data_IF_225449706539
#
_entry.id   IF_225449706539
#
_cell.length_a   1.000
_cell.length_b   1.000
_cell.length_c   1.000
_cell.angle_alpha   90.00
_cell.angle_beta   90.00
_cell.angle_gamma   90.00
#
_symmetry.space_group_name_H-M   'P 1'
#
loop_
_entity.id
_entity.type
_entity.pdbx_description
1 polymer ?
#
# COMPACT_ATOMS: atom_id res chain seq x y z
N UNK A 1 11.31 3.15 5.71
CA UNK A 1 10.50 2.08 6.35
C UNK A 1 9.33 1.46 4.71
N UNK A 2 10.08 0.23 4.55
CA UNK A 2 9.56 -0.15 2.94
C UNK A 2 8.16 -0.57 3.60
N UNK A 3 7.16 -0.19 3.65
CA UNK A 3 5.62 -0.69 4.02
C UNK A 3 5.07 -1.98 3.02
N UNK A 4 5.79 -3.24 3.22
CA UNK A 4 5.58 -4.15 2.91
C UNK A 4 4.63 -5.16 2.94
N UNK A 5 3.40 -5.64 2.69
CA UNK A 5 2.08 -6.41 3.49
C UNK A 5 2.61 -7.64 2.91
N UNK A 6 2.27 -8.58 3.61
CA UNK A 6 2.16 -10.53 2.87
C UNK A 6 0.32 -10.17 3.53
N UNK A 7 -0.31 -10.47 2.12
CA UNK A 7 -1.74 -10.81 1.55
C UNK A 7 -1.43 -12.62 1.20
N UNK A 8 -2.70 -13.16 1.89
CA UNK A 8 -2.65 -14.48 0.89
C UNK A 8 -2.89 -14.45 -0.55
N UNK A 9 -2.62 -15.44 -1.26
CA UNK A 9 -2.68 -15.43 -2.49
C UNK A 9 -4.06 -15.41 -2.99
N UNK A 10 -4.87 -16.44 -2.10
CA UNK A 10 -6.43 -16.62 -2.20
C UNK A 10 -7.23 -15.24 -2.49
N UNK A 11 -6.72 -14.18 -2.07
CA UNK A 11 -7.40 -12.51 -2.34
C UNK A 11 -7.32 -12.59 -3.61
N UNK A 12 -6.61 -12.92 -4.33
CA UNK A 12 -5.84 -12.38 -5.36
C UNK A 12 -6.34 -14.28 -6.98
N UNK A 13 -7.13 -14.41 -6.56
CA UNK A 13 -7.57 -15.98 -7.26
C UNK A 13 -8.04 -15.63 -8.49
N UNK A 14 -8.78 -14.15 -8.88
CA UNK A 14 -9.29 -13.97 -9.75
C UNK A 14 -8.33 -12.73 -10.77
N UNK A 15 -7.10 -12.77 -10.78
CA UNK A 15 -6.12 -12.04 -11.19
C UNK A 15 -5.05 -12.77 -11.40
N UNK A 16 -4.18 -12.54 -12.46
CA UNK A 16 -2.96 -12.93 -12.52
C UNK A 16 -1.67 -12.30 -12.10
N UNK A 17 -0.98 -12.87 -11.63
CA UNK A 17 -0.27 -11.79 -10.26
C UNK A 17 1.02 -11.86 -11.20
N UNK A 18 1.38 -10.82 -11.43
CA UNK A 18 3.48 -10.48 -11.99
C UNK A 18 3.71 -9.23 -10.92
N UNK A 19 5.32 -9.99 -10.49
CA UNK A 19 6.68 -8.71 -9.95
C UNK A 19 5.85 -7.79 -10.62
N UNK A 20 6.06 -6.66 -10.18
CA UNK A 20 5.66 -5.77 -10.65
C UNK A 20 4.51 -4.80 -11.09
N UNK A 21 3.18 -5.74 -10.80
CA UNK A 21 2.02 -5.38 -10.92
C UNK A 21 1.44 -4.45 -10.21
N UNK A 22 0.71 -3.41 -10.62
CA UNK A 22 0.11 -2.49 -9.48
C UNK A 22 -0.90 -2.50 -9.25
N UNK A 23 -1.44 -2.95 -8.14
CA UNK A 23 -3.10 -3.21 -7.81
C UNK A 23 -3.44 -2.21 -7.13
N UNK A 24 -4.74 -1.56 -7.21
CA UNK A 24 -5.37 -0.47 -6.27
C UNK A 24 -6.20 -0.96 -4.85
N UNK A 25 -5.79 -0.67 -3.72
CA UNK A 25 -6.40 -1.06 -2.26
C UNK A 25 -7.12 -0.20 -1.84
N UNK A 26 -8.60 -0.48 -1.46
CA UNK A 26 -8.95 0.21 -0.60
C UNK A 26 -9.00 0.41 0.89
N UNK A 27 -7.89 1.70 1.14
CA UNK A 27 -7.89 1.62 2.57
C UNK A 27 -8.88 2.86 3.52
N UNK A 28 -9.62 3.15 5.09
CA UNK A 28 -9.87 3.78 5.70
C UNK A 28 -9.71 5.38 4.96
N UNK A 29 -8.38 5.46 4.55
CA UNK A 29 -8.53 7.06 3.84
C UNK A 29 -8.10 6.83 2.74
N UNK A 30 -8.53 6.45 2.07
CA UNK A 30 -8.77 6.35 -0.04
C UNK A 30 -8.36 5.10 -0.35
N UNK A 31 -8.17 5.09 -1.75
CA UNK A 31 -7.41 3.74 -2.12
C UNK A 31 -5.94 4.55 -2.69
N UNK A 32 -5.41 2.78 -2.78
CA UNK A 32 -3.75 3.54 -2.47
C UNK A 32 -3.43 2.44 -3.39
N UNK A 33 -2.33 2.79 -4.25
CA UNK A 33 -1.37 1.84 -5.35
C UNK A 33 -1.12 1.04 -4.40
N UNK A 34 -0.64 -0.31 -4.57
CA UNK A 34 -0.01 -1.06 -4.06
C UNK A 34 0.67 -2.43 -5.23
N UNK A 35 2.11 -2.52 -5.29
CA UNK A 35 3.30 -2.98 -6.45
C UNK A 35 2.83 -4.15 -5.49
N UNK A 36 2.79 -5.27 -6.46
CA UNK A 36 3.11 -6.46 -6.14
C UNK A 36 5.07 -7.02 -6.00
N UNK A 37 5.40 -7.34 -4.90
CA UNK A 37 6.81 -7.41 -5.34
C UNK A 37 7.61 -8.83 -5.53
N UNK A 38 6.92 -9.66 -4.85
CA UNK A 38 7.07 -10.93 -5.09
C UNK A 38 5.64 -11.63 -4.09
N UNK A 39 5.98 -13.18 -4.79
CA UNK A 39 4.82 -14.24 -4.67
C UNK A 39 4.87 -15.61 -4.46
N UNK A 40 4.50 -16.35 -3.70
CA UNK A 40 4.53 -17.41 -3.21
C UNK A 40 3.37 -18.22 -3.70
N UNK A 41 3.23 -19.88 -3.35
CA UNK A 41 1.85 -20.10 -3.68
C UNK A 41 0.97 -20.11 -2.27
N UNK A 42 1.44 -19.75 -1.34
CA UNK A 42 0.40 -19.43 -0.60
C UNK A 42 0.01 -17.68 0.08
N UNK A 43 1.50 -16.97 -0.54
CA UNK A 43 1.16 -15.36 -0.20
C UNK A 43 1.76 -14.81 -1.21
N UNK A 44 1.43 -13.70 -1.20
CA UNK A 44 1.88 -12.47 -1.67
C UNK A 44 2.08 -11.12 -1.30
N UNK A 45 3.58 -10.77 -1.35
CA UNK A 45 4.21 -9.64 -1.10
C UNK A 45 3.81 -8.16 -1.24
N UNK A 46 2.87 -7.54 -1.48
CA UNK A 46 2.90 -6.10 -2.08
C UNK A 46 3.42 -4.69 -1.56
N UNK A 47 4.21 -3.79 -1.62
CA UNK A 47 4.69 -2.60 -1.30
C UNK A 47 3.66 -1.75 -1.11
N UNK A 48 3.59 -1.25 -0.43
CA UNK A 48 2.13 0.03 -0.09
C UNK A 48 2.60 0.95 0.41
N UNK A 49 3.96 1.46 -0.11
CA UNK A 49 4.80 2.68 -0.15
C UNK A 49 4.00 3.60 -0.83
N UNK A 50 3.36 4.60 -0.10
CA UNK A 50 2.72 6.16 -0.22
C UNK A 50 3.93 7.07 -1.40
N UNK A 51 3.53 7.48 -2.02
CA UNK A 51 4.34 8.25 -3.54
C UNK A 51 5.21 9.30 -2.58
N UNK A 52 4.77 9.57 -1.33
CA UNK A 52 5.20 10.75 -0.30
C UNK A 52 6.03 9.95 1.19
N UNK A 53 5.99 8.72 1.08
CA UNK A 53 6.99 7.43 1.99
C UNK A 53 8.61 8.15 1.74
N UNK A 54 8.84 8.79 2.44
CA UNK A 54 10.17 9.02 2.25
C UNK A 54 10.51 10.72 1.62
N UNK A 55 9.57 11.34 1.78
CA UNK A 55 9.87 12.82 1.47
C UNK A 55 9.52 13.71 2.50
N UNK A 56 10.10 14.62 3.01
CA UNK A 56 9.53 15.60 4.12
C UNK A 56 7.84 15.82 3.97
N UNK A 57 6.81 15.42 4.58
CA UNK A 57 5.56 16.15 4.57
C UNK A 57 5.74 17.26 5.32
N UNK A 58 6.07 18.57 4.77
CA UNK A 58 5.84 19.77 5.49
C UNK A 58 4.10 19.95 5.75
N UNK A 59 3.77 19.60 7.15
CA UNK A 59 2.19 19.99 7.57
C UNK A 59 1.68 21.11 8.13
N UNK A 60 1.40 21.55 7.77
CA UNK A 60 0.69 23.40 7.56
C UNK A 60 -0.58 23.18 8.88
N UNK A 61 -0.45 23.21 10.28
CA UNK A 61 -1.16 23.00 11.21
C UNK A 61 -1.37 23.73 11.48
N UNK A 62 -3.06 24.51 11.25
CA UNK A 62 -3.44 25.68 12.27
C UNK A 62 -4.28 25.47 13.43
N UNK A 63 -4.27 25.42 14.03
CA UNK A 63 -4.80 24.98 15.32
C UNK A 63 -6.06 26.10 15.79
N UNK A 64 -6.66 25.57 15.37
CA UNK A 64 -8.30 26.45 15.45
C UNK A 64 -8.84 26.89 16.83
N UNK A 65 -8.89 25.91 17.98
CA UNK A 65 -9.22 26.02 19.36
C UNK A 65 -8.87 24.74 20.22
N UNK A 66 -8.46 25.65 21.34
CA UNK A 66 -7.89 24.55 22.45
C UNK A 66 -9.13 24.45 23.77
N UNK A 67 -9.65 23.34 23.98
CA UNK A 67 -10.73 23.46 24.81
C UNK A 67 -9.97 23.23 26.34
#
# INVERSE_FOLDING_TARGET
PSNIQRMKRSDFKDMELEPGLVVSFQEPGGEIPGVVVEFDEKNVSVDFNHPLAGKTLTFEVKVVSVD
#
